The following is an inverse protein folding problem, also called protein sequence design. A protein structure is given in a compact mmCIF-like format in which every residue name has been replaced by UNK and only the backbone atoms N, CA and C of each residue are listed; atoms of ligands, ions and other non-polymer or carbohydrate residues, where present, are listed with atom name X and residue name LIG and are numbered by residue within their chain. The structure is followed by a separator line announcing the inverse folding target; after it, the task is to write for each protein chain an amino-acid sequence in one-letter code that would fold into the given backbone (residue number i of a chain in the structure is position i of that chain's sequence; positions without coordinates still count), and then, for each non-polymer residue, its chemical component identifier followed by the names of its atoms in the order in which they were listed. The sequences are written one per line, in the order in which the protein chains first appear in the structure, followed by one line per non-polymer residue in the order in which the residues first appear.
data_IF_753047191642
#
_entry.id   IF_753047191642
#
_cell.length_a   1.000
_cell.length_b   1.000
_cell.length_c   1.000
_cell.angle_alpha   90.00
_cell.angle_beta   90.00
_cell.angle_gamma   90.00
#
_symmetry.space_group_name_H-M   'P 1'
#
loop_
_entity.id
_entity.type
_entity.pdbx_description
1 polymer ?
#
# COMPACT_ATOMS: atom_id res chain seq x y z
N UNK A 1 -8.48 5.44 -13.78
CA UNK A 1 -9.83 5.70 -12.57
C UNK A 1 -9.12 6.84 -11.70
N UNK A 2 -9.70 7.49 -12.17
CA UNK A 2 -9.39 8.56 -11.17
C UNK A 2 -9.57 8.25 -9.70
N UNK A 3 -8.84 7.55 -9.17
CA UNK A 3 -8.61 7.47 -7.78
C UNK A 3 -8.67 8.86 -7.13
N UNK A 4 -9.90 9.67 -6.31
CA UNK A 4 -9.92 10.76 -5.47
C UNK A 4 -9.21 9.97 -4.26
N UNK A 5 -7.76 10.35 -4.07
CA UNK A 5 -7.36 10.67 -3.09
C UNK A 5 -7.77 11.92 -2.02
N UNK A 6 -8.32 11.74 -0.92
CA UNK A 6 -8.27 13.20 -0.48
C UNK A 6 -7.02 14.34 -0.45
N UNK A 7 -7.18 15.50 -1.12
CA UNK A 7 -6.50 16.88 -1.20
C UNK A 7 -5.66 16.84 -0.08
N UNK A 8 -5.37 16.46 0.96
CA UNK A 8 -4.74 16.63 1.68
C UNK A 8 -3.34 15.76 2.01
N UNK A 9 -3.94 14.23 1.07
CA UNK A 9 -3.28 13.18 0.59
C UNK A 9 -1.78 13.26 -0.53
N UNK A 10 -2.65 13.88 -1.46
CA UNK A 10 -1.84 14.34 -2.51
C UNK A 10 -1.26 15.87 -2.12
N UNK A 11 -1.35 16.65 -1.37
CA UNK A 11 -0.05 18.08 -1.19
C UNK A 11 0.41 17.25 0.05
N UNK A 12 0.57 16.23 0.57
CA UNK A 12 1.35 15.37 1.87
C UNK A 12 2.64 14.64 1.26
N UNK A 13 2.33 13.92 -0.57
CA UNK A 13 3.09 13.41 -1.41
C UNK A 13 4.13 14.29 -2.03
N UNK A 14 3.29 15.44 -2.43
CA UNK A 14 4.32 16.21 -3.24
C UNK A 14 5.33 16.98 -2.11
N UNK A 15 5.36 17.22 -0.80
CA UNK A 15 5.78 17.91 0.04
C UNK A 15 6.94 16.81 0.12
N UNK A 16 6.82 15.29 0.56
CA UNK A 16 7.82 14.44 0.39
C UNK A 16 8.60 14.52 -0.20
N UNK A 17 8.65 14.32 -1.06
CA UNK A 17 9.65 14.17 -2.58
C UNK A 17 10.62 15.67 -2.83
N UNK A 18 10.44 16.31 -1.87
CA UNK A 18 11.75 17.62 -2.13
C UNK A 18 13.02 17.84 -1.43
N UNK A 19 12.63 17.26 0.41
CA UNK A 19 13.39 16.80 1.25
C UNK A 19 14.73 16.37 1.58
N UNK A 20 14.62 15.36 1.11
CA UNK A 20 15.55 13.99 1.78
C UNK A 20 16.04 13.62 0.45
N UNK A 21 16.62 13.64 -0.80
CA UNK A 21 17.28 12.62 -1.77
C UNK A 21 17.20 11.39 -1.98
N UNK A 22 16.29 10.45 -1.16
CA UNK A 22 15.85 9.12 -0.82
C UNK A 22 14.33 9.92 -1.26
N UNK A 23 13.85 9.23 -3.16
CA UNK A 23 13.05 9.32 -3.35
C UNK A 23 12.04 8.44 -2.74
N UNK A 24 10.96 9.08 -1.65
CA UNK A 24 9.54 8.25 -0.96
C UNK A 24 9.42 7.35 -1.99
N UNK A 25 9.18 7.74 -3.41
CA UNK A 25 8.32 6.89 -4.55
C UNK A 25 9.10 5.33 -4.47
N UNK A 26 10.25 5.45 -4.52
CA UNK A 26 11.30 4.32 -4.58
C UNK A 26 11.18 3.53 -3.31
N UNK A 27 10.95 4.09 -2.06
CA UNK A 27 11.12 3.59 -0.59
C UNK A 27 9.40 2.97 -0.77
N UNK A 28 8.38 3.38 -1.44
CA UNK A 28 7.34 3.00 -1.36
C UNK A 28 6.97 1.80 -2.73
N UNK A 29 7.60 2.16 -3.64
CA UNK A 29 7.66 0.98 -4.70
C UNK A 29 8.69 -0.24 -4.10
N UNK A 30 9.59 -0.02 -3.23
CA UNK A 30 10.08 -1.05 -3.13
C UNK A 30 9.31 -2.22 -1.89
N UNK A 31 8.77 -1.12 -1.01
CA UNK A 31 7.42 -2.07 -0.31
C UNK A 31 6.91 -2.61 -0.09
N UNK A 32 6.35 -2.09 -1.56
CA UNK A 32 5.21 -2.58 -2.13
C UNK A 32 5.38 -3.29 -3.03
N UNK A 33 5.95 -3.26 -4.62
CA UNK A 33 6.14 -4.10 -5.97
C UNK A 33 7.39 -5.04 -5.09
N UNK A 34 8.87 -4.14 -4.43
CA UNK A 34 9.78 -5.17 -4.54
C UNK A 34 9.85 -6.61 -3.19
N UNK A 35 8.54 -5.53 -1.98
CA UNK A 35 8.17 -6.78 -1.04
C UNK A 35 7.16 -7.52 -1.31
N UNK A 36 6.15 -6.61 -0.91
CA UNK A 36 4.43 -7.42 -0.65
C UNK A 36 4.26 -7.58 -2.06
N UNK A 37 4.30 -7.71 -3.23
CA UNK A 37 3.99 -7.92 -4.69
C UNK A 37 4.42 -9.31 -4.87
N UNK A 38 6.18 -9.51 -4.53
CA UNK A 38 6.58 -10.69 -4.65
C UNK A 38 5.96 -12.23 -3.94
N UNK A 39 5.51 -11.70 -3.09
CA UNK A 39 4.63 -12.29 -1.64
C UNK A 39 2.78 -12.86 -2.59
N UNK A 40 2.59 -11.92 -3.58
CA UNK A 40 1.09 -11.79 -4.38
C UNK A 40 1.16 -13.16 -5.22
N UNK A 41 1.50 -14.38 -5.02
CA UNK A 41 0.80 -15.61 -5.64
C UNK A 41 -0.28 -16.75 -5.05
N UNK A 42 -0.64 -17.27 -6.50
CA UNK A 42 -1.71 -18.26 -5.58
C UNK A 42 -0.56 -18.90 -4.71
N UNK A 43 -1.21 -20.13 -3.74
CA UNK A 43 -1.21 -20.67 -2.66
C UNK A 43 -0.31 -19.95 -1.47
N UNK A 44 0.36 -18.82 -1.77
CA UNK A 44 0.82 -17.89 -0.62
C UNK A 44 -0.87 -17.54 0.22
N UNK A 45 -0.50 -17.16 1.71
CA UNK A 45 -1.50 -16.65 2.15
C UNK A 45 -1.33 -15.08 2.43
N UNK A 46 -2.48 -14.29 2.68
CA UNK A 46 -3.45 -13.26 2.47
C UNK A 46 -1.96 -12.04 3.10
N UNK A 47 -1.45 -12.47 4.65
CA UNK A 47 -1.01 -12.16 5.45
C UNK A 47 0.75 -12.26 5.26
N UNK A 48 1.14 -13.28 4.28
CA UNK A 48 2.29 -13.02 3.79
C UNK A 48 2.58 -11.94 3.05
N UNK A 49 1.91 -11.11 2.16
CA UNK A 49 2.13 -9.83 1.59
C UNK A 49 2.05 -8.66 2.58
N UNK A 50 1.09 -9.04 3.70
CA UNK A 50 1.55 -7.90 4.77
C UNK A 50 2.57 -7.70 5.66
N UNK A 51 3.11 -9.62 5.77
CA UNK A 51 4.59 -9.34 6.77
C UNK A 51 5.46 -8.87 5.55
N UNK A 52 5.71 -8.98 4.50
CA UNK A 52 7.03 -8.69 4.02
C UNK A 52 6.78 -7.20 3.98
N UNK A 53 5.83 -6.36 3.49
CA UNK A 53 5.29 -4.78 3.97
C UNK A 53 5.96 -4.15 4.95
N UNK A 54 5.73 -5.13 6.31
CA UNK A 54 5.40 -4.53 7.61
C UNK A 54 7.10 -4.72 7.28
N UNK A 55 7.43 -6.06 7.62
CA UNK A 55 9.31 -5.83 7.67
C UNK A 55 9.52 -4.92 7.34
N UNK A 56 9.80 -4.88 5.94
CA UNK A 56 10.49 -3.68 5.05
C UNK A 56 10.46 -2.80 5.89
N UNK A 57 9.05 -2.14 6.31
CA UNK A 57 9.24 -0.74 6.38
C UNK A 57 9.37 -0.44 7.97
N UNK A 58 9.34 -1.35 8.69
CA UNK A 58 10.06 -1.31 10.13
C UNK A 58 11.68 -1.33 10.26
N UNK A 59 12.03 -2.02 9.20
CA UNK A 59 13.27 -2.34 9.11
C UNK A 59 14.20 -0.90 9.05
N UNK A 60 13.63 -0.16 8.17
CA UNK A 60 13.82 1.44 8.02
C UNK A 60 13.47 2.14 9.15
N UNK A 61 12.66 2.42 10.05
CA UNK A 61 12.60 2.85 11.43
C UNK A 61 11.11 3.64 10.94
N UNK A 62 10.31 3.71 10.19
CA UNK A 62 9.41 4.20 10.00
C UNK A 62 7.70 2.62 10.21
N UNK A 63 6.78 3.35 10.50
CA UNK A 63 5.63 2.71 10.63
C UNK A 63 4.81 2.36 9.76
N UNK A 64 3.22 1.52 10.16
CA UNK A 64 2.03 1.33 9.70
C UNK A 64 1.07 2.01 10.43
N UNK A 65 -0.34 2.91 10.06
CA UNK A 65 -1.56 3.00 10.46
C UNK A 65 -1.85 1.40 10.24
N UNK A 66 -2.81 1.26 11.76
CA UNK A 66 -3.25 0.07 11.80
C UNK A 66 -4.66 0.16 11.04
N UNK A 67 -5.34 1.39 11.11
CA UNK A 67 -6.55 2.07 10.77
C UNK A 67 -6.98 1.34 9.04
N UNK A 68 -5.94 1.78 8.38
CA UNK A 68 -5.88 1.42 6.79
C UNK A 68 -5.27 0.40 6.37
N UNK A 69 -6.00 -0.31 5.20
CA UNK A 69 -5.77 -1.30 4.60
C UNK A 69 -6.22 -1.60 3.09
N UNK A 70 -5.63 -2.21 2.39
CA UNK A 70 -5.71 -2.63 0.77
C UNK A 70 -7.65 -4.00 0.98
N UNK A 71 -7.75 -4.02 -0.04
CA UNK A 71 -9.10 -4.74 -0.11
C UNK A 71 -9.25 -5.49 -1.29
N UNK A 72 -10.01 -6.55 -1.33
CA UNK A 72 -9.96 -7.30 -2.73
C UNK A 72 -10.97 -6.35 -3.48
N UNK A 73 -10.93 -6.60 -4.82
CA UNK A 73 -11.34 -5.73 -5.78
C UNK A 73 -12.43 -6.70 -6.61
N UNK A 74 -13.86 -6.37 -6.93
CA UNK A 74 -14.53 -7.35 -7.57
C UNK A 74 -15.81 -6.27 -8.13
N UNK A 75 -16.79 -7.38 -8.56
CA UNK A 75 -18.25 -5.75 -8.40
C UNK A 75 -18.26 -4.83 -7.97
N UNK A 76 -17.82 -4.85 -6.55
CA UNK A 76 -17.30 -3.42 -5.59
C UNK A 76 -15.68 -3.15 -5.87
N UNK A 77 -15.83 -1.86 -5.75
CA UNK A 77 -14.15 -1.26 -5.52
C UNK A 77 -13.76 -2.36 -4.02
N UNK A 78 -14.59 -1.70 -3.22
CA UNK A 78 -13.95 -2.50 -2.08
C UNK A 78 -14.71 -3.25 -1.30
N UNK A 79 -14.35 -4.50 -1.50
CA UNK A 79 -14.96 -5.99 -1.14
C UNK A 79 -13.79 -6.90 -0.89
N UNK A 80 -14.32 -7.82 0.62
CA UNK A 80 -13.25 -9.01 1.21
C UNK A 80 -12.25 -9.77 -0.25
N UNK A 81 -11.11 -9.92 0.29
CA UNK A 81 -10.40 -9.84 1.65
C UNK A 81 -10.15 -8.47 2.07
N UNK A 82 -10.18 -8.19 3.07
CA UNK A 82 -9.09 -7.34 3.76
C UNK A 82 -8.08 -7.61 3.71
N UNK A 83 -6.79 -6.54 3.01
CA UNK A 83 -5.03 -6.62 2.88
C UNK A 83 -4.57 -6.13 3.80
N UNK A 84 -4.14 -6.23 5.31
CA UNK A 84 -3.91 -5.12 5.86
C UNK A 84 -2.34 -5.34 5.32
N UNK A 85 -1.52 -4.14 5.78
CA UNK A 85 -0.33 -3.93 5.55
C UNK A 85 0.63 -4.14 6.73
N UNK A 86 0.29 -4.79 7.57
CA UNK A 86 0.97 -5.51 8.98
C UNK A 86 0.75 -6.78 8.87
N UNK A 87 1.23 -7.84 9.76
CA UNK A 87 0.43 -8.83 10.53
C UNK A 87 1.57 -10.50 10.48
N UNK A 88 1.64 -10.78 11.33
CA UNK A 88 2.52 -12.56 11.19
C UNK A 88 1.93 -13.08 9.95
N UNK A 89 2.85 -13.62 9.23
CA UNK A 89 2.67 -14.58 7.86
C UNK A 89 1.86 -15.83 7.90
N UNK A 90 1.68 -16.35 7.06
CA UNK A 90 0.79 -17.60 7.03
C UNK A 90 -0.53 -17.41 7.57
N UNK A 91 -1.25 -16.32 7.59
CA UNK A 91 -2.69 -15.85 7.81
C UNK A 91 -3.51 -15.62 7.03
N UNK A 92 -4.63 -15.57 7.37
CA UNK A 92 -5.53 -15.05 6.50
C UNK A 92 -6.22 -16.26 5.42
N UNK A 93 -6.55 -15.78 4.29
CA UNK A 93 -7.18 -16.44 3.42
C UNK A 93 -5.86 -17.15 2.15
N UNK A 94 -5.82 -18.15 1.53
CA UNK A 94 -5.26 -18.75 0.98
C UNK A 94 -5.42 -17.92 -0.46
N UNK A 95 -4.59 -17.44 -1.09
CA UNK A 95 -4.76 -16.31 -2.68
C UNK A 95 -4.90 -17.67 -3.31
N UNK A 96 -5.72 -17.12 -4.50
CA UNK A 96 -5.85 -18.34 -5.42
C UNK A 96 -5.88 -17.30 -6.65
N UNK A 97 -5.55 -18.26 -8.13
CA UNK A 97 -5.64 -17.48 -9.32
C UNK A 97 -7.13 -16.64 -9.88
N UNK A 98 -6.40 -15.48 -9.98
CA UNK A 98 -7.59 -14.66 -10.68
C UNK A 98 -7.93 -14.12 -9.38
N UNK A 99 -7.79 -13.71 -8.04
CA UNK A 99 -8.38 -12.83 -7.29
C UNK A 99 -7.46 -11.15 -7.57
N UNK A 100 -8.85 -10.43 -7.40
CA UNK A 100 -8.02 -8.77 -7.44
C UNK A 100 -7.83 -8.71 -6.64
N UNK A 101 -6.79 -8.06 -5.99
CA UNK A 101 -6.54 -6.96 -4.56
C UNK A 101 -6.22 -5.93 -5.35
N UNK A 102 -6.31 -4.60 -4.15
CA UNK A 102 -5.52 -3.11 -4.16
C UNK A 102 -4.86 -3.95 -3.14
N UNK A 103 -3.31 -3.35 -3.21
CA UNK A 103 -2.15 -3.54 -2.21
C UNK A 103 -1.69 -1.87 -2.14
N UNK A 104 -2.14 -1.61 -0.55
CA UNK A 104 -1.72 0.10 -0.60
C UNK A 104 -0.92 0.52 0.68
N UNK A 105 0.23 0.06 0.84
CA UNK A 105 1.04 0.52 2.34
C UNK A 105 0.79 1.72 2.49
N UNK A 106 0.34 2.29 3.46
CA UNK A 106 0.43 3.60 3.99
C UNK A 106 1.80 3.89 5.04
N UNK A 107 2.78 4.55 5.11
CA UNK A 107 3.60 4.36 6.06
C UNK A 107 4.29 6.02 6.75
N UNK A 108 4.06 5.78 7.65
CA UNK A 108 4.34 7.50 8.67
C UNK A 108 5.90 7.27 9.13
N UNK A 109 6.47 8.56 8.96
CA UNK A 109 7.65 8.82 9.35
C UNK A 109 8.11 8.83 11.13
N UNK A 110 7.05 9.05 11.66
CA UNK A 110 6.46 8.91 12.71
C UNK A 110 5.88 7.59 13.29
N UNK A 111 5.07 7.92 14.57
CA UNK A 111 4.00 7.21 15.17
C UNK A 111 2.67 6.50 14.42
N UNK A 112 2.22 5.32 14.99
CA UNK A 112 1.27 5.12 13.64
C UNK A 112 0.31 5.86 13.47
N UNK A 113 -0.35 6.00 14.79
CA UNK A 113 -1.63 6.96 15.20
C UNK A 113 -1.92 7.62 14.21
N UNK A 114 -3.32 7.69 13.70
CA UNK A 114 -3.79 8.87 12.39
C UNK A 114 -4.83 9.30 13.70
N UNK A 115 -5.63 10.70 13.07
CA UNK A 115 -7.05 11.13 13.44
C UNK A 115 -7.29 12.31 12.57
N UNK A 116 -8.31 12.05 12.52
CA UNK A 116 -9.54 12.44 11.44
C UNK A 116 -9.74 14.00 11.72
N UNK A 117 -9.51 14.94 10.36
CA UNK A 117 -10.10 16.50 10.78
C UNK A 117 -11.35 16.53 10.94
N UNK A 118 -11.47 18.58 11.47
CA UNK A 118 -13.02 18.41 11.30
C UNK A 118 -13.86 18.33 10.47
N UNK A 119 -13.28 18.31 9.55
CA UNK A 119 -13.88 18.23 7.60
C UNK A 119 -14.45 16.89 7.92
N UNK A 120 -14.25 15.50 8.61
CA UNK A 120 -14.52 14.09 9.05
C UNK A 120 -14.20 13.47 7.33
N UNK A 121 -13.30 13.87 6.82
CA UNK A 121 -13.04 13.41 5.62
C UNK A 121 -11.16 13.24 5.62
N UNK A 122 -10.92 14.07 5.93
CA UNK A 122 -9.17 14.69 5.74
C UNK A 122 -8.66 13.68 6.86
N UNK A 123 -7.38 13.24 6.96
CA UNK A 123 -6.78 11.73 7.55
C UNK A 123 -5.04 12.35 7.61
N UNK A 124 -4.63 12.66 8.82
CA UNK A 124 -3.27 13.16 9.00
C UNK A 124 -2.87 12.11 10.53
N UNK A 125 -1.74 12.49 10.21
CA UNK A 125 -0.77 11.38 11.44
C UNK A 125 -0.94 12.43 12.66
N UNK A 126 -1.03 11.63 13.61
CA UNK A 126 -1.51 12.38 15.21
C UNK A 126 -0.24 13.05 15.15
N UNK A 127 0.87 12.56 15.64
CA UNK A 127 1.96 13.49 15.75
C UNK A 127 2.56 14.36 14.53
N UNK A 128 1.96 14.69 13.72
CA UNK A 128 2.14 15.74 13.08
C UNK A 128 3.71 15.51 11.82
N UNK A 129 3.89 13.58 12.23
CA UNK A 129 5.07 13.22 11.21
C UNK A 129 4.67 13.02 9.74
N UNK A 130 5.59 13.21 8.83
CA UNK A 130 5.09 13.11 7.36
C UNK A 130 4.36 11.37 7.08
N UNK A 131 3.48 11.40 5.87
CA UNK A 131 3.13 10.17 5.72
C UNK A 131 2.96 10.03 4.22
N UNK A 132 2.81 8.86 3.43
CA UNK A 132 2.68 8.51 2.19
C UNK A 132 2.28 7.64 1.98
N UNK A 133 1.46 7.59 1.28
CA UNK A 133 0.35 6.36 0.12
C UNK A 133 0.94 5.60 -1.23
N UNK A 134 1.28 4.48 -1.49
CA UNK A 134 1.39 4.12 -2.63
C UNK A 134 0.42 2.80 -2.81
N UNK A 135 -0.10 2.59 -3.89
CA UNK A 135 -1.23 1.25 -4.28
C UNK A 135 -1.35 0.72 -5.68
N UNK A 136 -0.99 -0.30 -5.66
CA UNK A 136 -1.38 -0.86 -7.17
C UNK A 136 -2.54 -2.16 -6.84
N UNK A 137 -3.40 -1.92 -8.13
CA UNK A 137 -4.71 -3.25 -8.09
C UNK A 137 -3.61 -4.06 -8.84
N UNK A 138 -3.65 -5.63 -8.62
CA UNK A 138 -2.84 -6.66 -8.87
C UNK A 138 -4.22 -7.49 -9.45
N UNK A 139 -4.24 -8.30 -10.11
CA UNK A 139 -4.66 -9.57 -10.04
C UNK A 139 -3.32 -10.97 -9.91
N UNK A 140 -3.93 -11.99 -8.73
CA UNK A 140 -2.87 -12.95 -8.52
C UNK A 140 -2.82 -13.43 -9.59
N UNK A 141 -1.95 -14.74 -10.11
CA UNK A 141 -1.46 -15.11 -10.85
C UNK A 141 -0.73 -16.61 -10.22
N UNK A 142 -0.49 -17.84 -10.94
CA UNK A 142 0.03 -19.20 -10.91
C UNK A 142 1.31 -18.83 -9.89
N UNK A 143 2.42 -18.10 -10.64
CA UNK A 143 3.21 -17.99 -10.29
C UNK A 143 3.97 -16.63 -9.47
N UNK A 144 2.77 -15.74 -9.55
CA UNK A 144 3.50 -13.64 -8.96
C UNK A 144 1.75 -13.19 -9.17
N UNK A 145 2.03 -12.01 -9.63
CA UNK A 145 0.33 -11.51 -9.71
C UNK A 145 0.95 -10.34 -10.94
N UNK A 146 -0.01 -9.77 -11.58
CA UNK A 146 0.05 -8.67 -13.25
C UNK A 146 -0.45 -7.71 -12.25
N UNK A 147 0.40 -6.33 -12.41
CA UNK A 147 -0.17 -5.15 -12.06
C UNK A 147 -1.20 -4.66 -13.10
N UNK A 148 -2.29 -3.97 -12.67
CA UNK A 148 -3.05 -3.82 -13.38
C UNK A 148 -3.36 -2.34 -13.91
N UNK A 149 -2.12 -1.19 -12.53
CA UNK A 149 -2.24 0.03 -12.26
C UNK A 149 -0.81 0.51 -12.96
N UNK A 150 0.03 -0.55 -13.97
CA UNK A 150 1.02 0.23 -14.65
C UNK A 150 1.12 1.66 -15.19
N UNK A 151 1.57 2.19 -14.89
CA UNK A 151 2.31 4.11 -16.24
C UNK A 151 2.70 3.25 -17.12
N UNK A 152 2.02 3.22 -18.54
CA UNK A 152 2.33 3.08 -19.91
C UNK A 152 3.59 4.35 -20.58
N UNK A 153 3.64 5.40 -19.77
CA UNK A 153 4.02 6.25 -20.10
C UNK A 153 6.07 6.38 -20.68
N UNK A 154 6.78 4.94 -20.68
CA UNK A 154 7.48 4.79 -20.65
C UNK A 154 8.33 4.29 -22.21
N UNK A 155 6.67 4.06 -22.96
CA UNK A 155 7.28 3.69 -24.37
C UNK A 155 7.25 5.19 -25.40
N UNK A 156 8.07 5.88 -25.44
CA UNK A 156 8.58 6.52 -26.45
C UNK A 156 9.47 7.84 -26.08
N UNK A 157 10.36 7.43 -26.31
CA UNK A 157 11.43 8.24 -26.99
C UNK A 157 12.83 7.52 -27.14
#
# INVERSE_FOLDING_TARGET
SNLILPIGALIYLLFCTSKHGWGWENFLAEANEGKGLKMAKAGNHLTDISHAIESYVYAHGFSIPQEYTGHGIGTSVHEDPIVPNYGKPHKGVRLKEGMCLAIEPMVHFGKPQTRVLDDEWTVVTKDGSLAAHFEHSVVITKDGCKILTTRHDKEES
#
